data_IF_875852408878
#
_entry.id   IF_875852408878
#
_cell.length_a   1.000
_cell.length_b   1.000
_cell.length_c   1.000
_cell.angle_alpha   90.00
_cell.angle_beta   90.00
_cell.angle_gamma   90.00
#
_symmetry.space_group_name_H-M   'P 1'
#
loop_
_entity.id
_entity.type
_entity.pdbx_description
1 polymer ?
#
# COMPACT_ATOMS: atom_id res chain seq x y z
N UNK A 1 -24.94 28.46 5.60
CA UNK A 1 -24.17 27.23 4.28
C UNK A 1 -25.10 26.47 3.72
N UNK A 2 -25.21 26.46 2.46
CA UNK A 2 -26.27 25.46 1.73
C UNK A 2 -25.57 24.37 1.57
N UNK A 3 -25.76 23.14 2.41
CA UNK A 3 -25.31 21.98 2.27
C UNK A 3 -26.12 20.86 0.31
N UNK A 4 -25.49 21.44 -0.54
CA UNK A 4 -25.73 20.95 -1.62
C UNK A 4 -25.43 19.16 -1.32
N UNK A 5 -26.56 18.82 -1.53
CA UNK A 5 -26.55 17.35 -1.38
C UNK A 5 -26.41 16.47 -2.65
N UNK A 6 -25.55 16.20 -2.97
CA UNK A 6 -25.24 15.84 -4.75
C UNK A 6 -26.04 13.96 -4.67
N UNK A 7 -27.52 14.16 -5.13
CA UNK A 7 -27.83 12.92 -5.53
C UNK A 7 -27.04 11.88 -6.77
N UNK A 8 -26.69 11.23 -6.14
CA UNK A 8 -25.81 9.87 -7.36
C UNK A 8 -27.34 9.34 -7.90
N UNK A 9 -27.39 9.56 -8.70
CA UNK A 9 -28.85 8.78 -9.79
C UNK A 9 -27.91 7.41 -9.89
N UNK A 10 -28.30 6.55 -8.85
CA UNK A 10 -28.01 5.18 -8.55
C UNK A 10 -29.05 5.26 -10.04
N UNK A 11 -28.16 4.86 -11.28
CA UNK A 11 -28.97 4.04 -12.17
C UNK A 11 -28.93 2.06 -11.60
N UNK A 12 -30.23 1.36 -11.67
CA UNK A 12 -30.42 0.53 -11.08
C UNK A 12 -29.84 -0.66 -12.22
N UNK A 13 -28.74 -1.03 -11.95
CA UNK A 13 -27.93 -2.04 -12.97
C UNK A 13 -27.94 -3.44 -12.15
N UNK A 14 -29.21 -4.03 -12.42
CA UNK A 14 -29.40 -5.55 -11.82
C UNK A 14 -28.24 -6.52 -13.13
N UNK A 15 -27.17 -6.59 -12.96
CA UNK A 15 -26.49 -7.24 -13.41
C UNK A 15 -25.68 -8.07 -12.29
N UNK A 16 -25.05 -9.31 -12.28
CA UNK A 16 -24.34 -10.28 -11.44
C UNK A 16 -22.93 -9.20 -12.00
N UNK A 17 -22.33 -8.88 -10.96
CA UNK A 17 -21.53 -7.74 -11.10
C UNK A 17 -20.07 -7.83 -11.91
N UNK A 18 -19.79 -7.40 -12.75
CA UNK A 18 -18.75 -8.24 -13.65
C UNK A 18 -17.53 -8.43 -13.41
N UNK A 19 -17.23 -7.98 -11.98
CA UNK A 19 -16.02 -8.09 -11.39
C UNK A 19 -16.04 -8.87 -9.93
N UNK A 20 -14.78 -9.62 -9.34
CA UNK A 20 -14.77 -9.36 -8.20
C UNK A 20 -14.20 -8.78 -7.51
N UNK A 21 -14.02 -8.83 -6.48
CA UNK A 21 -13.58 -7.58 -5.78
C UNK A 21 -13.06 -7.58 -4.16
N UNK A 22 -11.95 -7.77 -4.27
CA UNK A 22 -10.82 -8.37 -2.86
C UNK A 22 -10.23 -6.96 -1.74
N UNK A 23 -10.89 -6.84 -0.41
CA UNK A 23 -9.87 -5.42 0.16
C UNK A 23 -9.62 -6.78 1.26
N UNK A 24 -8.18 -6.43 1.47
CA UNK A 24 -7.69 -6.53 2.89
C UNK A 24 -6.50 -5.61 3.35
N UNK A 25 -6.24 -5.54 4.66
CA UNK A 25 -5.56 -4.78 5.71
C UNK A 25 -4.41 -5.71 6.42
N UNK A 26 -3.28 -5.13 6.43
CA UNK A 26 -2.29 -5.96 7.25
C UNK A 26 -1.23 -4.48 8.15
N UNK A 27 -0.63 -5.35 9.23
CA UNK A 27 -0.15 -4.12 10.07
C UNK A 27 1.41 -4.24 9.01
N UNK A 28 2.37 -3.38 8.96
CA UNK A 28 3.23 -3.20 8.53
C UNK A 28 4.38 -2.02 9.34
N UNK A 29 3.87 -1.97 10.70
CA UNK A 29 4.77 -1.35 11.55
C UNK A 29 5.95 -1.81 12.00
N UNK A 30 6.73 -1.65 11.58
CA UNK A 30 8.33 -2.39 11.61
C UNK A 30 9.06 -1.30 13.09
N UNK A 31 10.60 -1.77 13.50
CA UNK A 31 10.56 -1.23 14.50
C UNK A 31 10.20 0.01 15.57
N UNK A 32 9.69 0.05 16.82
CA UNK A 32 9.13 0.77 17.78
C UNK A 32 10.40 1.97 18.04
N UNK A 33 11.55 1.27 18.11
CA UNK A 33 12.59 2.14 18.76
C UNK A 33 13.96 1.77 18.08
N UNK A 34 14.72 3.38 18.53
CA UNK A 34 16.35 3.11 17.76
C UNK A 34 16.65 2.78 16.63
N UNK A 35 15.67 2.72 15.00
CA UNK A 35 15.87 3.07 14.15
C UNK A 35 15.62 4.11 13.81
N UNK A 36 16.12 4.62 12.82
CA UNK A 36 16.11 6.13 11.95
C UNK A 36 14.61 6.42 11.35
N UNK A 37 13.60 7.09 11.34
CA UNK A 37 12.68 7.29 10.34
C UNK A 37 13.44 7.89 9.15
N UNK A 38 12.44 7.29 7.84
CA UNK A 38 12.29 7.79 6.53
C UNK A 38 11.45 9.01 6.03
N UNK A 39 12.22 9.29 5.10
CA UNK A 39 11.77 10.62 4.48
C UNK A 39 12.55 12.29 4.97
N UNK A 40 12.92 12.65 5.90
CA UNK A 40 13.41 13.70 6.06
C UNK A 40 14.86 13.86 5.96
N UNK A 41 15.89 12.68 6.27
CA UNK A 41 17.47 12.29 6.30
C UNK A 41 18.03 12.98 7.01
N UNK A 42 17.05 12.84 8.61
CA UNK A 42 17.55 13.41 9.92
C UNK A 42 18.50 12.15 10.51
N UNK A 43 19.78 12.45 10.82
CA UNK A 43 19.95 11.24 11.90
C UNK A 43 19.74 11.63 12.95
N UNK A 44 19.23 12.37 13.77
CA UNK A 44 18.81 12.64 15.04
C UNK A 44 17.22 12.17 15.23
N UNK A 45 16.40 11.86 13.81
CA UNK A 45 15.21 11.61 13.79
C UNK A 45 15.06 10.10 14.07
N UNK A 46 15.33 9.58 15.28
CA UNK A 46 14.79 8.30 15.56
C UNK A 46 13.35 8.01 16.23
N UNK A 47 12.91 6.73 15.67
CA UNK A 47 11.55 5.90 16.53
C UNK A 47 11.73 6.15 17.62
N UNK A 48 10.84 6.40 18.21
CA UNK A 48 11.13 6.74 19.91
C UNK A 48 9.27 6.03 20.52
N UNK A 49 8.64 5.46 19.77
CA UNK A 49 7.30 4.82 20.17
C UNK A 49 6.59 4.82 18.85
N UNK A 50 4.94 4.83 19.10
CA UNK A 50 4.18 4.54 17.89
C UNK A 50 3.08 5.42 18.19
N UNK A 51 2.59 6.65 17.21
CA UNK A 51 1.34 7.47 17.50
C UNK A 51 0.09 6.24 16.83
N UNK A 52 0.53 5.67 15.28
CA UNK A 52 -0.50 5.37 15.00
C UNK A 52 0.55 4.10 14.57
N UNK A 53 -0.48 2.79 13.80
CA UNK A 53 0.43 1.68 13.49
C UNK A 53 0.05 2.18 12.13
N UNK A 54 1.16 1.69 11.04
CA UNK A 54 1.24 1.46 9.85
C UNK A 54 0.33 0.30 9.26
N UNK A 55 -0.24 0.49 8.50
CA UNK A 55 -0.80 -0.40 7.48
C UNK A 55 -0.52 -0.17 5.91
N UNK A 56 -0.54 -1.76 5.72
CA UNK A 56 -0.84 -2.04 3.63
C UNK A 56 -2.50 -2.69 3.70
N UNK A 57 -2.56 -1.42 2.52
CA UNK A 57 -4.31 -1.91 2.75
C UNK A 57 -4.51 -1.98 0.42
N UNK A 58 -4.34 -3.73 0.75
CA UNK A 58 -4.55 -4.33 -0.65
C UNK A 58 -6.59 -4.83 -1.42
N UNK A 59 -6.02 -4.11 -2.57
CA UNK A 59 -7.50 -4.09 -3.02
C UNK A 59 -7.32 -4.80 -4.63
N UNK A 60 -7.77 -5.92 -4.73
CA UNK A 60 -7.81 -6.98 -5.69
C UNK A 60 -9.19 -6.70 -6.59
N UNK A 61 -8.55 -6.36 -7.57
CA UNK A 61 -10.16 -6.28 -8.99
C UNK A 61 -9.77 -7.88 -10.04
N UNK A 62 -10.61 -8.32 -10.10
CA UNK A 62 -10.67 -9.50 -10.67
C UNK A 62 -11.84 -9.56 -12.21
N UNK A 63 -11.49 -9.21 -13.23
CA UNK A 63 -12.55 -9.65 -14.57
C UNK A 63 -13.24 -11.06 -14.59
N UNK A 64 -14.14 -11.18 -14.01
CA UNK A 64 -15.38 -12.62 -14.08
C UNK A 64 -15.06 -13.08 -15.62
N UNK A 65 -14.90 -12.35 -17.06
CA UNK A 65 -15.04 -12.59 -18.29
C UNK A 65 -13.98 -13.47 -18.78
N UNK A 66 -12.69 -12.47 -17.73
CA UNK A 66 -11.22 -12.90 -18.38
C UNK A 66 -10.66 -13.79 -17.77
N UNK A 67 -10.92 -13.62 -15.82
CA UNK A 67 -10.16 -14.34 -15.12
C UNK A 67 -8.95 -13.14 -14.95
N UNK A 68 -8.87 -12.81 -15.40
CA UNK A 68 -8.03 -11.63 -15.14
C UNK A 68 -8.05 -10.47 -13.92
N UNK A 69 -6.64 -10.36 -13.23
CA UNK A 69 -6.77 -10.11 -11.81
C UNK A 69 -5.41 -8.60 -11.81
N UNK A 70 -5.77 -7.97 -11.00
CA UNK A 70 -5.27 -6.85 -11.08
C UNK A 70 -4.91 -6.75 -9.12
N UNK A 71 -3.70 -6.31 -8.79
CA UNK A 71 -3.29 -6.16 -7.01
C UNK A 71 -3.28 -4.75 -6.81
N UNK A 72 -3.90 -3.83 -6.11
CA UNK A 72 -2.80 -2.50 -5.95
C UNK A 72 -3.02 -2.49 -4.32
N UNK A 73 -1.46 -2.32 -3.88
CA UNK A 73 -1.46 -2.12 -2.22
C UNK A 73 -1.22 -0.96 -2.16
N UNK A 74 -1.66 0.00 -1.38
CA UNK A 74 -1.20 1.28 -0.67
C UNK A 74 -0.89 1.07 0.97
N UNK A 75 0.13 1.35 0.84
CA UNK A 75 1.08 1.12 2.18
C UNK A 75 1.56 2.16 2.74
N UNK A 76 1.84 2.42 4.19
CA UNK A 76 2.03 3.64 4.96
C UNK A 76 3.20 3.46 4.70
N UNK A 77 4.06 3.59 4.51
CA UNK A 77 5.72 4.01 4.33
C UNK A 77 5.82 4.98 3.71
N UNK A 78 7.15 5.41 3.36
CA UNK A 78 7.79 6.46 2.87
C UNK A 78 7.62 6.45 1.25
N UNK A 79 8.16 5.15 0.68
CA UNK A 79 8.37 4.63 -0.35
C UNK A 79 8.01 3.56 -0.30
N UNK A 80 7.19 2.57 -1.79
CA UNK A 80 8.04 1.13 -1.95
C UNK A 80 9.81 1.11 -2.73
N UNK A 81 9.89 0.13 -2.17
CA UNK A 81 11.53 -0.85 -2.40
C UNK A 81 11.48 -1.82 -3.23
N UNK A 82 12.75 -1.74 -4.06
CA UNK A 82 12.80 -2.66 -4.88
C UNK A 82 12.77 -4.25 -3.79
N UNK A 83 14.06 -3.88 -2.32
CA UNK A 83 13.76 -5.24 -1.92
C UNK A 83 12.51 -5.55 -1.36
N UNK A 84 11.57 -4.85 -0.50
CA UNK A 84 10.27 -5.02 -0.05
C UNK A 84 9.44 -5.87 -1.62
N UNK A 85 9.80 -5.27 -2.57
CA UNK A 85 8.92 -5.92 -3.87
C UNK A 85 9.38 -6.99 -3.95
N UNK A 86 10.33 -7.12 -4.41
CA UNK A 86 10.80 -8.70 -4.71
C UNK A 86 10.59 -9.58 -3.22
N UNK A 87 10.83 -9.69 -2.56
CA UNK A 87 10.50 -10.39 -0.99
C UNK A 87 8.80 -10.55 -1.34
N UNK A 88 8.03 -9.23 -1.18
CA UNK A 88 6.06 -9.87 -1.47
C UNK A 88 6.28 -11.05 -2.75
N UNK A 89 6.41 -10.68 -3.81
CA UNK A 89 6.30 -11.65 -4.89
C UNK A 89 6.56 -12.75 -4.41
N UNK A 90 7.67 -13.03 -4.33
CA UNK A 90 8.55 -14.25 -3.71
C UNK A 90 7.33 -15.11 -2.89
N UNK A 91 7.28 -14.44 -1.55
CA UNK A 91 6.34 -14.78 -1.06
C UNK A 91 4.52 -15.14 -1.58
N UNK A 92 4.40 -14.27 -2.42
CA UNK A 92 2.85 -14.80 -3.49
C UNK A 92 3.80 -15.84 -3.97
N UNK A 93 4.25 -15.98 -5.11
CA UNK A 93 4.71 -16.79 -5.44
C UNK A 93 4.62 -18.33 -5.22
N UNK A 94 5.34 -18.07 -3.50
CA UNK A 94 5.19 -19.87 -2.87
C UNK A 94 3.83 -19.76 -2.34
N UNK A 95 3.24 -19.08 -2.29
CA UNK A 95 1.82 -19.25 -1.57
C UNK A 95 1.03 -19.45 -3.23
N UNK A 96 1.03 -19.03 -4.10
CA UNK A 96 -0.33 -18.91 -5.10
C UNK A 96 0.50 -19.00 -6.52
N UNK A 97 1.66 -19.53 -6.85
CA UNK A 97 2.26 -19.74 -8.00
C UNK A 97 2.34 -18.69 -8.80
N UNK A 98 2.41 -18.63 -10.25
CA UNK A 98 2.50 -17.41 -11.17
C UNK A 98 0.68 -16.45 -11.38
N UNK A 99 -0.30 -16.60 -10.16
CA UNK A 99 -1.09 -15.82 -9.78
C UNK A 99 -0.69 -14.55 -9.64
N UNK A 100 0.11 -14.09 -9.16
CA UNK A 100 0.55 -12.93 -8.41
C UNK A 100 2.04 -12.57 -8.96
N UNK A 101 2.25 -11.70 -9.76
CA UNK A 101 3.23 -11.26 -10.25
C UNK A 101 3.97 -10.03 -10.76
N UNK A 102 4.70 -10.06 -11.46
CA UNK A 102 5.35 -8.45 -11.83
C UNK A 102 4.29 -7.59 -12.15
N UNK A 103 3.80 -7.79 -13.80
CA UNK A 103 2.88 -7.63 -14.64
C UNK A 103 1.54 -6.73 -13.62
N UNK A 104 1.18 -7.52 -12.67
CA UNK A 104 -0.24 -7.99 -12.23
C UNK A 104 -0.17 -7.48 -10.32
N UNK A 105 1.01 -6.86 -9.71
CA UNK A 105 0.97 -6.21 -8.14
C UNK A 105 1.68 -4.75 -8.99
N UNK A 106 0.96 -4.13 -7.80
CA UNK A 106 1.90 -2.05 -7.85
C UNK A 106 1.30 -2.22 -6.62
N UNK A 107 2.84 -1.68 -6.07
CA UNK A 107 2.92 -1.14 -4.51
C UNK A 107 3.18 -0.15 -4.39
N UNK A 108 2.37 0.99 -3.49
CA UNK A 108 2.89 2.16 -3.43
C UNK A 108 2.69 2.78 -2.10
N UNK A 109 4.01 3.07 -1.74
CA UNK A 109 4.00 4.12 -0.65
C UNK A 109 3.19 5.37 -0.58
N UNK A 110 2.31 5.08 0.77
CA UNK A 110 1.80 6.66 1.14
C UNK A 110 2.09 8.17 1.15
N UNK A 111 3.86 7.97 1.44
CA UNK A 111 4.49 8.98 1.29
C UNK A 111 4.69 9.75 2.94
N UNK A 112 4.54 8.53 3.87
CA UNK A 112 3.97 9.18 4.77
C UNK A 112 6.11 9.24 5.01
N UNK A 113 6.44 10.47 5.89
CA UNK A 113 7.77 10.55 6.59
C UNK A 113 8.10 9.92 7.96
N UNK A 114 6.89 9.56 8.48
CA UNK A 114 7.21 9.19 10.25
C UNK A 114 7.18 7.36 10.19
N UNK A 115 7.72 6.73 9.29
CA UNK A 115 7.79 5.28 9.72
C UNK A 115 9.43 5.23 9.24
N UNK A 116 9.86 3.90 9.78
CA UNK A 116 11.11 3.32 10.19
C UNK A 116 11.77 3.32 9.00
N UNK A 117 13.09 3.41 8.76
CA UNK A 117 14.36 3.37 7.68
C UNK A 117 14.48 1.99 7.41
N UNK A 118 15.58 2.36 6.63
CA UNK A 118 16.37 1.22 6.28
C UNK A 118 16.22 0.01 5.58
N UNK A 119 15.02 -0.06 4.84
CA UNK A 119 14.73 -0.67 3.74
C UNK A 119 14.96 -0.35 2.51
N UNK A 120 15.59 0.11 1.84
CA UNK A 120 15.76 0.54 1.19
C UNK A 120 17.40 -0.26 0.11
N UNK A 121 17.70 -0.81 -1.04
CA UNK A 121 18.80 -0.74 -1.40
C UNK A 121 20.14 -0.70 -1.59
N UNK A 122 20.08 1.34 -2.09
CA UNK A 122 20.91 1.85 -2.46
C UNK A 122 21.60 2.53 -1.60
N UNK A 123 23.17 2.62 -1.55
CA UNK A 123 23.98 3.05 -0.48
C UNK A 123 23.90 4.59 -0.28
N UNK A 124 23.52 5.39 -1.25
CA UNK A 124 22.84 6.35 -0.96
C UNK A 124 22.07 6.82 0.50
N UNK A 125 21.07 6.34 -0.24
CA UNK A 125 19.50 5.96 0.89
C UNK A 125 20.03 5.43 2.31
N UNK A 126 20.83 4.35 2.19
CA UNK A 126 21.31 3.62 3.46
C UNK A 126 22.07 4.18 4.47
N UNK A 127 23.80 5.47 3.78
CA UNK A 127 23.78 5.87 4.59
C UNK A 127 22.64 6.73 5.60
N UNK A 128 21.93 7.28 5.30
CA UNK A 128 20.52 8.79 5.11
C UNK A 128 19.84 7.88 6.79
N UNK A 129 19.86 6.35 6.20
CA UNK A 129 19.24 5.61 7.12
C UNK A 129 19.89 4.72 8.11
N UNK A 130 21.37 4.98 8.15
CA UNK A 130 22.29 4.71 9.34
C UNK A 130 22.36 3.16 9.16
N UNK A 131 21.56 2.37 8.04
CA UNK A 131 22.36 1.23 7.18
C UNK A 131 20.91 0.44 6.87
N UNK A 132 20.88 -0.53 6.51
CA UNK A 132 20.05 -1.66 6.15
C UNK A 132 19.27 -2.45 7.44
N UNK A 133 18.13 -2.48 7.52
CA UNK A 133 17.32 -2.61 8.77
C UNK A 133 16.72 -4.25 8.37
N UNK A 134 17.09 -5.31 8.25
CA UNK A 134 16.45 -6.57 7.61
C UNK A 134 15.18 -6.96 8.23
N UNK A 135 14.79 -6.37 9.32
CA UNK A 135 13.85 -6.89 10.01
C UNK A 135 12.67 -6.23 9.88
N UNK A 136 12.69 -4.60 9.18
CA UNK A 136 12.30 -3.95 8.83
C UNK A 136 11.70 -4.39 7.62
N UNK A 137 12.32 -4.77 6.37
CA UNK A 137 12.40 -5.00 5.36
C UNK A 137 11.21 -6.40 5.28
N UNK A 138 11.54 -7.74 6.13
CA UNK A 138 10.29 -8.39 6.30
C UNK A 138 9.36 -8.17 6.97
N UNK A 139 9.56 -7.23 7.72
CA UNK A 139 8.03 -6.74 8.54
C UNK A 139 7.28 -6.30 7.22
N UNK A 140 7.63 -5.19 6.20
CA UNK A 140 6.59 -4.62 5.66
C UNK A 140 6.15 -5.30 4.28
N UNK A 141 7.21 -6.43 3.89
CA UNK A 141 6.82 -7.67 2.66
C UNK A 141 5.88 -8.38 3.50
N UNK A 142 6.07 -8.84 4.86
CA UNK A 142 5.11 -9.51 5.30
C UNK A 142 3.84 -8.86 5.51
N UNK A 143 4.05 -8.01 5.66
CA UNK A 143 2.25 -7.34 5.92
C UNK A 143 1.56 -6.60 4.86
N UNK A 144 2.61 -6.58 3.61
CA UNK A 144 1.80 -6.62 2.40
C UNK A 144 1.10 -7.56 1.50
N UNK A 145 2.50 -8.45 1.74
CA UNK A 145 1.76 -10.54 1.35
C UNK A 145 0.42 -10.47 2.11
N UNK A 146 0.44 -10.44 3.78
CA UNK A 146 -0.69 -10.96 4.60
C UNK A 146 -2.04 -10.05 3.79
N UNK A 147 -1.82 -8.71 3.45
CA UNK A 147 -2.94 -8.16 3.60
C UNK A 147 -3.51 -8.49 2.28
N UNK A 148 -2.46 -8.88 0.73
CA UNK A 148 -2.69 -9.17 -0.22
C UNK A 148 -3.81 -10.67 -0.11
N UNK A 149 -2.56 -11.34 0.85
CA UNK A 149 -3.82 -13.01 1.10
C UNK A 149 -5.09 -12.63 1.15
N UNK A 150 -4.88 -11.58 2.40
CA UNK A 150 -6.84 -11.07 3.08
C UNK A 150 -7.70 -10.90 1.83
N UNK A 151 -7.07 -9.99 0.91
CA UNK A 151 -7.91 -9.26 0.01
C UNK A 151 -8.31 -10.74 -0.92
N UNK A 152 -7.24 -11.70 -1.62
CA UNK A 152 -7.74 -12.57 -2.17
C UNK A 152 -8.72 -13.77 -1.41
N UNK A 153 -8.42 -13.86 -0.36
CA UNK A 153 -10.01 -14.87 0.53
C UNK A 153 -11.30 -13.50 0.77
N UNK A 154 -11.23 -12.66 0.30
CA UNK A 154 -12.33 -11.78 0.57
C UNK A 154 -12.64 -11.55 -0.69
N UNK A 155 -12.71 -12.12 -1.95
CA UNK A 155 -13.35 -11.57 -3.22
C UNK A 155 -14.69 -12.21 -3.66
N UNK A 156 -14.96 -11.05 -3.54
CA UNK A 156 -17.18 -11.20 -3.75
C UNK A 156 -17.19 -10.36 -5.04
N UNK A 157 -18.49 -10.87 -5.81
CA UNK A 157 -19.10 -10.13 -6.56
C UNK A 157 -18.98 -8.40 -6.54
N UNK A 158 -18.76 -7.84 -7.05
CA UNK A 158 -18.79 -6.33 -6.87
C UNK A 158 -18.96 -5.28 -8.21
N UNK A 159 -19.16 -4.15 -7.95
CA UNK A 159 -19.30 -3.00 -9.30
C UNK A 159 -17.73 -2.07 -8.77
N UNK A 160 -17.23 -1.50 -9.77
CA UNK A 160 -16.25 -0.57 -9.68
C UNK A 160 -16.89 0.99 -9.57
N UNK A 161 -17.01 1.93 -9.56
CA UNK A 161 -17.49 3.28 -9.71
C UNK A 161 -16.38 4.58 -9.38
N UNK A 162 -16.36 5.40 -10.41
CA UNK A 162 -14.95 6.26 -10.06
C UNK A 162 -15.70 7.35 -10.34
N UNK A 163 -15.45 8.48 -9.34
CA UNK A 163 -15.61 9.59 -9.26
C UNK A 163 -14.44 11.06 -9.18
N UNK A 164 -15.06 12.09 -9.39
CA UNK A 164 -13.73 13.05 -9.11
C UNK A 164 -13.74 14.47 -8.50
N UNK A 165 -13.55 15.34 -8.21
CA UNK A 165 -13.52 16.73 -7.80
C UNK A 165 -12.51 16.95 -7.50
N UNK A 166 -12.66 18.66 -7.43
CA UNK A 166 -11.35 19.77 -6.86
C UNK A 166 -11.50 19.60 -5.21
N UNK A 167 -9.88 19.91 -4.52
CA UNK A 167 -9.89 19.66 -3.15
C UNK A 167 -8.94 20.87 -3.05
N UNK A 168 -9.69 22.11 -2.61
CA UNK A 168 -8.61 23.31 -2.48
C UNK A 168 -7.93 22.98 -0.82
N UNK A 169 -7.27 24.07 -0.38
CA UNK A 169 -7.01 24.23 0.73
C UNK A 169 -6.07 22.87 1.51
N UNK A 170 -6.23 22.07 0.73
CA UNK A 170 -5.21 20.88 1.12
C UNK A 170 -3.30 20.58 1.24
N UNK A 171 -2.96 21.51 -0.20
CA UNK A 171 -1.80 21.80 -0.45
C UNK A 171 -1.44 22.76 -1.24
N UNK A 172 -0.10 23.60 -1.12
CA UNK A 172 0.50 24.33 -1.96
C UNK A 172 1.69 24.00 -2.63
N UNK A 173 1.83 24.45 -3.57
CA UNK A 173 3.74 24.35 -4.46
C UNK A 173 4.54 24.70 -3.53
N UNK A 174 5.55 24.28 -3.34
CA UNK A 174 6.62 24.37 -2.57
C UNK A 174 7.81 24.95 -3.28
N UNK A 175 7.37 24.76 -4.60
CA UNK A 175 8.30 25.47 -5.53
C UNK A 175 7.84 26.25 -7.33
N UNK A 176 7.24 27.27 -6.38
CA UNK A 176 6.11 27.75 -7.81
C UNK A 176 6.94 28.05 -8.72
#
# INVERSE_FOLDING_TARGET
>A
LAISVWRVDAASIRGSGNYLVGVGISDVTGPAADVNMMGYTMLSQKVKGIHLRLRSRAYIVVDQNTGKRNVFASVDICMASTPVRRLTLTKLKEQFGDLYNDQNVAIAGTHTHAGPAGFLQYTSLQILSSGYVKDNTETIASGIFESIVRAHESLQPGNIYVASGELLDANINRSP
#
